data_IF_969639237877
#
_entry.id   IF_969639237877
#
_cell.length_a   1.000
_cell.length_b   1.000
_cell.length_c   1.000
_cell.angle_alpha   90.00
_cell.angle_beta   90.00
_cell.angle_gamma   90.00
#
_symmetry.space_group_name_H-M   'P 1'
#
loop_
_entity.id
_entity.type
_entity.pdbx_description
1 polymer ?
#
# COMPACT_ATOMS: atom_id res chain seq x y z
N UNK A 1 0.80 -22.49 22.56
CA UNK A 1 0.60 -21.08 22.34
C UNK A 1 2.22 -20.65 22.10
N UNK A 2 3.08 -20.69 22.50
CA UNK A 2 4.75 -19.39 22.81
C UNK A 2 4.70 -19.92 21.37
N UNK A 3 5.10 -20.83 20.85
CA UNK A 3 5.67 -21.47 19.56
C UNK A 3 5.15 -21.00 18.52
N UNK A 4 3.71 -20.79 18.33
CA UNK A 4 2.51 -20.18 17.50
C UNK A 4 3.07 -18.42 17.45
N UNK A 5 2.66 -17.75 18.27
CA UNK A 5 3.38 -16.56 18.14
C UNK A 5 4.55 -16.12 18.27
N UNK A 6 5.56 -16.90 18.12
CA UNK A 6 6.74 -16.11 18.08
C UNK A 6 7.44 -16.86 16.30
N UNK A 7 6.24 -17.72 15.51
CA UNK A 7 6.18 -18.43 14.26
C UNK A 7 5.41 -16.76 13.36
N UNK A 8 4.59 -16.12 14.02
CA UNK A 8 3.46 -15.34 13.86
C UNK A 8 4.04 -14.17 13.46
N UNK A 9 5.20 -13.97 14.55
CA UNK A 9 5.51 -12.54 14.75
C UNK A 9 6.80 -12.55 13.86
N UNK A 10 7.77 -13.46 13.81
CA UNK A 10 8.58 -13.54 12.72
C UNK A 10 8.50 -13.20 11.28
N UNK A 11 7.18 -14.15 10.89
CA UNK A 11 6.69 -13.95 9.62
C UNK A 11 6.17 -12.66 9.50
N UNK A 12 5.47 -12.00 10.60
CA UNK A 12 5.13 -10.77 9.67
C UNK A 12 6.27 -9.81 10.42
N UNK A 13 7.63 -9.53 10.79
CA UNK A 13 8.46 -9.18 10.83
C UNK A 13 9.18 -9.05 9.57
N UNK A 14 9.18 -10.43 8.88
CA UNK A 14 9.60 -10.79 7.37
C UNK A 14 8.87 -9.87 6.19
N UNK A 15 7.39 -9.64 6.59
CA UNK A 15 6.61 -8.89 5.47
C UNK A 15 6.40 -6.82 5.96
N UNK A 16 6.23 -7.06 7.29
CA UNK A 16 6.80 -5.79 7.58
C UNK A 16 8.22 -5.10 6.68
N UNK A 17 9.81 -5.70 6.52
CA UNK A 17 10.63 -5.42 5.71
C UNK A 17 10.34 -5.25 4.37
N UNK A 18 10.06 -6.33 4.23
CA UNK A 18 9.61 -6.53 2.43
C UNK A 18 8.76 -5.08 1.87
N UNK A 19 8.19 -5.11 3.10
CA UNK A 19 7.10 -3.90 2.65
C UNK A 19 7.70 -2.46 2.54
N UNK A 20 8.45 -2.40 3.90
CA UNK A 20 9.33 -0.94 4.18
C UNK A 20 10.25 -0.69 2.39
N UNK A 21 11.04 -2.13 2.16
CA UNK A 21 11.54 -1.21 0.73
C UNK A 21 10.85 -0.83 -0.36
N UNK A 22 9.51 -1.56 -0.37
CA UNK A 22 8.60 -1.33 -2.12
C UNK A 22 7.72 0.57 -1.83
N UNK A 23 8.17 0.78 -3.12
CA UNK A 23 7.63 2.30 -2.73
C UNK A 23 6.37 2.43 -2.07
N UNK A 24 5.20 1.21 -1.78
CA UNK A 24 4.55 1.58 -0.66
C UNK A 24 4.60 1.53 0.82
N UNK A 25 6.18 1.92 1.00
CA UNK A 25 6.04 1.77 2.54
C UNK A 25 5.38 1.58 3.84
N UNK A 26 3.81 3.03 2.96
CA UNK A 26 3.13 2.69 4.70
C UNK A 26 2.02 1.69 5.12
N UNK A 27 2.50 0.60 4.31
CA UNK A 27 1.83 -0.33 4.17
C UNK A 27 2.67 -1.46 5.17
N UNK A 28 3.76 -1.36 5.11
CA UNK A 28 4.63 -1.71 6.26
C UNK A 28 4.46 -1.76 7.84
N UNK A 29 3.48 -0.63 8.12
CA UNK A 29 3.45 -0.30 9.43
C UNK A 29 2.14 -1.07 9.51
N UNK A 30 1.18 -1.94 9.25
CA UNK A 30 0.65 -2.97 9.62
C UNK A 30 1.00 -4.14 10.15
N UNK A 31 1.93 -4.93 9.45
CA UNK A 31 2.43 -6.11 9.82
C UNK A 31 3.35 -5.63 11.18
N UNK A 32 4.19 -4.81 10.49
CA UNK A 32 5.09 -4.33 12.01
C UNK A 32 4.80 -3.74 13.34
N UNK A 33 3.29 -3.65 13.33
CA UNK A 33 2.55 -3.44 14.55
C UNK A 33 2.12 -5.13 14.70
N UNK A 34 1.17 -5.69 14.21
CA UNK A 34 1.20 -6.80 14.42
C UNK A 34 2.40 -7.76 14.70
N UNK A 35 3.28 -7.99 14.32
CA UNK A 35 4.81 -8.05 14.67
C UNK A 35 5.64 -8.05 16.10
N UNK A 36 5.29 -6.46 16.33
CA UNK A 36 5.19 -5.88 17.93
C UNK A 36 4.09 -6.61 19.05
N UNK A 37 3.02 -6.79 18.66
CA UNK A 37 2.42 -7.07 20.15
C UNK A 37 2.17 -8.39 19.61
N UNK A 38 2.71 -9.54 18.92
CA UNK A 38 3.09 -10.81 18.80
C UNK A 38 4.54 -11.29 19.73
N UNK A 39 5.44 -10.48 19.12
CA UNK A 39 6.52 -10.48 19.66
C UNK A 39 6.76 -10.05 21.22
N UNK A 40 5.60 -8.77 21.76
CA UNK A 40 6.14 -8.51 23.40
C UNK A 40 5.18 -9.76 23.82
N UNK A 41 4.31 -9.99 23.32
CA UNK A 41 3.20 -11.52 24.63
C UNK A 41 4.06 -12.87 23.74
N UNK A 42 4.79 -12.98 23.39
CA UNK A 42 5.93 -13.95 22.81
C UNK A 42 7.02 -13.72 24.03
N UNK A 43 7.23 -13.12 24.33
CA UNK A 43 8.56 -11.95 25.10
C UNK A 43 8.30 -12.34 27.01
N UNK A 44 6.87 -11.88 26.50
CA UNK A 44 6.45 -11.88 28.31
C UNK A 44 5.93 -13.43 28.31
N UNK A 45 5.33 -14.69 27.25
CA UNK A 45 5.32 -15.58 27.84
C UNK A 45 6.63 -16.69 27.60
N UNK A 46 8.04 -16.18 27.21
CA UNK A 46 8.75 -16.99 27.34
C UNK A 46 9.34 -16.80 28.61
N UNK A 47 9.41 -15.60 29.25
CA UNK A 47 10.28 -15.19 30.79
C UNK A 47 9.21 -16.27 31.44
N UNK A 48 7.84 -16.29 31.58
CA UNK A 48 7.17 -17.53 32.09
C UNK A 48 8.01 -18.64 32.78
N UNK A 49 8.84 -19.21 31.17
CA UNK A 49 9.49 -20.56 31.17
C UNK A 49 10.71 -20.53 30.82
N UNK A 50 11.46 -19.48 31.83
CA UNK A 50 12.55 -19.44 31.54
C UNK A 50 13.38 -19.62 30.54
N UNK A 51 13.44 -19.52 29.39
CA UNK A 51 13.96 -19.27 28.44
C UNK A 51 13.71 -18.26 27.38
N UNK A 52 14.28 -17.01 27.78
CA UNK A 52 13.56 -15.87 26.62
C UNK A 52 14.52 -16.63 26.07
N UNK A 53 14.00 -17.09 24.28
CA UNK A 53 14.82 -17.16 22.85
C UNK A 53 15.39 -16.57 22.31
N UNK A 54 16.78 -16.31 21.73
CA UNK A 54 17.50 -14.98 21.22
C UNK A 54 16.90 -14.69 20.11
N UNK A 55 16.20 -15.68 19.65
CA UNK A 55 15.06 -15.54 18.32
C UNK A 55 14.18 -13.92 18.71
N UNK A 56 13.66 -14.04 19.59
CA UNK A 56 12.84 -12.97 20.32
C UNK A 56 13.19 -11.72 19.79
N UNK A 57 14.24 -11.45 20.81
CA UNK A 57 15.30 -10.62 20.99
C UNK A 57 15.74 -9.75 19.21
N UNK A 58 16.12 -10.90 18.60
CA UNK A 58 16.24 -10.33 16.75
C UNK A 58 15.19 -10.09 16.52
N UNK A 59 13.71 -10.43 16.24
CA UNK A 59 12.62 -10.36 16.10
C UNK A 59 12.59 -8.78 16.24
N UNK A 60 12.59 -8.33 17.38
CA UNK A 60 12.09 -7.03 17.81
C UNK A 60 13.19 -6.26 17.08
N UNK A 61 14.43 -6.46 17.10
CA UNK A 61 16.04 -5.76 16.26
C UNK A 61 15.10 -5.65 15.07
N UNK A 62 15.06 -6.27 14.47
CA UNK A 62 14.63 -6.59 12.77
C UNK A 62 13.04 -5.45 12.51
N UNK A 63 12.40 -5.62 13.48
CA UNK A 63 11.42 -4.52 13.31
C UNK A 63 11.77 -3.44 13.78
N UNK A 64 12.30 -2.90 14.84
CA UNK A 64 13.28 -1.52 14.76
C UNK A 64 13.29 -1.15 13.49
N UNK A 65 14.30 -1.82 12.97
CA UNK A 65 15.22 -1.48 11.72
C UNK A 65 13.80 -0.86 10.53
N UNK A 66 12.99 -2.02 10.32
CA UNK A 66 11.89 -1.87 9.20
C UNK A 66 11.52 -0.66 9.87
N UNK A 67 10.65 -0.57 10.87
CA UNK A 67 9.63 1.27 11.51
C UNK A 67 10.98 2.10 10.94
N UNK A 68 12.54 2.27 11.13
CA UNK A 68 12.75 3.13 10.91
C UNK A 68 12.96 3.70 9.65
N UNK A 69 13.24 2.38 8.92
CA UNK A 69 13.37 2.80 7.12
C UNK A 69 11.92 3.25 6.67
N UNK A 70 10.57 2.82 7.34
CA UNK A 70 9.34 3.00 7.50
C UNK A 70 9.43 5.06 7.24
N UNK A 71 9.35 4.85 8.52
CA UNK A 71 9.87 6.72 9.05
C UNK A 71 10.61 7.23 8.03
N UNK A 72 11.52 7.09 8.15
CA UNK A 72 12.33 7.26 7.24
C UNK A 72 11.72 7.72 5.69
N UNK A 73 11.08 6.79 5.17
CA UNK A 73 10.82 6.91 3.87
C UNK A 73 9.27 7.85 3.86
N UNK A 74 8.18 7.71 4.65
CA UNK A 74 7.50 8.59 5.16
C UNK A 74 7.72 9.75 5.34
N UNK A 75 9.02 10.73 5.95
CA UNK A 75 8.86 11.72 6.01
C UNK A 75 9.80 12.23 5.15
N UNK A 76 10.87 11.49 4.11
CA UNK A 76 11.32 12.03 3.27
C UNK A 76 11.50 11.53 2.00
N UNK A 77 10.52 10.88 1.59
CA UNK A 77 10.34 10.42 0.83
C UNK A 77 8.40 11.39 -0.19
N UNK A 78 8.57 12.03 -0.85
CA UNK A 78 7.57 12.51 -1.77
C UNK A 78 6.85 11.08 -2.48
N UNK A 79 5.99 9.97 -2.02
CA UNK A 79 5.08 9.19 -2.82
C UNK A 79 5.02 9.89 -4.32
N UNK A 80 5.37 10.19 -5.24
CA UNK A 80 4.99 10.22 -6.65
C UNK A 80 4.35 8.75 -7.09
N UNK A 81 2.86 9.28 -6.09
CA UNK A 81 2.21 8.50 -6.92
C UNK A 81 1.94 9.30 -8.69
N UNK A 82 1.96 8.46 -9.79
CA UNK A 82 2.55 9.01 -10.87
C UNK A 82 2.05 10.36 -11.25
N UNK A 83 2.65 11.02 -11.54
CA UNK A 83 2.09 12.34 -11.68
C UNK A 83 0.64 12.85 -11.60
N UNK A 84 0.17 13.20 -10.58
CA UNK A 84 -1.31 13.08 -10.80
C UNK A 84 -1.68 13.97 -11.44
N UNK A 85 -1.32 15.22 -11.64
CA UNK A 85 -1.10 16.11 -12.45
C UNK A 85 -0.97 15.98 -14.27
N UNK A 86 -0.14 14.79 -14.61
CA UNK A 86 -0.10 14.11 -16.22
C UNK A 86 -1.00 13.37 -16.20
N UNK A 87 -2.04 12.79 -15.56
CA UNK A 87 -3.27 11.81 -15.50
C UNK A 87 -4.37 12.69 -15.24
N UNK A 88 -4.46 13.65 -14.67
CA UNK A 88 -5.96 15.03 -14.91
C UNK A 88 -5.24 15.57 -16.01
N UNK A 89 -4.24 15.82 -16.79
CA UNK A 89 -3.84 16.31 -17.96
C UNK A 89 -4.49 15.25 -19.33
N UNK A 90 -3.97 14.41 -19.17
CA UNK A 90 -4.39 13.23 -20.41
C UNK A 90 -6.14 13.52 -20.01
N UNK A 91 -6.79 13.46 -18.72
CA UNK A 91 -7.81 12.99 -18.83
C UNK A 91 -8.58 13.98 -19.75
N UNK A 92 -8.04 15.17 -19.44
CA UNK A 92 -8.90 16.93 -20.05
C UNK A 92 -8.42 16.82 -20.95
N UNK A 93 -7.30 16.53 -21.51
CA UNK A 93 -6.92 16.41 -23.32
C UNK A 93 -7.78 15.19 -24.06
N UNK A 94 -8.58 14.33 -23.48
CA UNK A 94 -8.97 13.36 -23.79
C UNK A 94 -10.18 13.83 -23.95
N UNK A 95 -10.53 14.32 -22.86
CA UNK A 95 -12.49 15.45 -22.65
C UNK A 95 -12.48 16.08 -23.91
N UNK A 96 -11.38 17.36 -24.20
CA UNK A 96 -11.28 18.62 -24.83
C UNK A 96 -11.33 17.82 -26.45
N UNK A 97 -10.59 16.67 -26.97
CA UNK A 97 -9.98 15.58 -28.00
C UNK A 97 -11.40 15.20 -28.47
N UNK A 98 -12.42 14.57 -27.57
CA UNK A 98 -13.75 14.12 -27.75
C UNK A 98 -14.56 15.34 -27.80
N UNK A 99 -14.81 16.40 -27.14
CA UNK A 99 -15.40 17.84 -27.69
C UNK A 99 -15.28 18.46 -28.59
N UNK A 100 -14.00 18.21 -29.22
CA UNK A 100 -13.34 18.79 -30.58
C UNK A 100 -13.96 17.70 -31.79
N UNK A 101 -14.17 16.25 -31.24
CA UNK A 101 -14.64 15.26 -32.56
C UNK A 101 -15.91 15.51 -32.56
N UNK A 102 -16.58 15.65 -31.30
CA UNK A 102 -18.38 16.42 -31.55
C UNK A 102 -18.73 17.26 -31.67
N UNK A 103 -17.90 18.22 -32.02
CA UNK A 103 -18.06 19.53 -32.86
C UNK A 103 -17.78 19.51 -34.03
N UNK A 104 -17.26 18.67 -34.36
CA UNK A 104 -16.47 18.59 -35.90
C UNK A 104 -17.73 17.36 -36.48
N UNK A 105 -18.67 16.59 -35.43
CA UNK A 105 -19.45 16.04 -36.28
C UNK A 105 -20.96 17.19 -36.44
N UNK A 106 -21.03 17.27 -37.82
CA UNK A 106 -21.83 17.95 -38.52
C UNK A 106 -23.01 17.51 -38.41
N UNK A 107 -24.04 18.13 -37.25
CA UNK A 107 -25.23 17.47 -37.24
C UNK A 107 -26.54 18.16 -37.78
N UNK A 108 -26.23 18.82 -39.21
CA UNK A 108 -26.90 19.64 -39.26
C UNK A 108 -27.38 18.88 -40.47
N UNK A 109 -27.00 17.84 -41.14
CA UNK A 109 -27.36 16.76 -41.93
C UNK A 109 -27.45 14.98 -41.35
N UNK A 110 -27.85 14.96 -40.12
CA UNK A 110 -28.77 13.73 -39.18
C UNK A 110 -30.57 13.91 -39.48
N UNK A 111 -30.62 13.80 -41.02
CA UNK A 111 -32.07 13.70 -41.92
C UNK A 111 -32.71 12.74 -40.48
N UNK A 112 -33.47 13.11 -39.73
CA UNK A 112 -34.38 12.19 -38.52
C UNK A 112 -35.64 12.22 -39.68
N UNK A 113 -35.21 11.93 -40.61
CA UNK A 113 -36.48 10.66 -41.79
C UNK A 113 -36.69 9.29 -41.49
N UNK A 114 -37.56 9.07 -40.85
CA UNK A 114 -38.28 8.09 -40.63
C UNK A 114 -38.04 7.12 -39.54
N UNK A 115 -38.84 7.54 -38.60
CA UNK A 115 -39.89 7.00 -37.36
C UNK A 115 -41.14 7.75 -37.03
N UNK A 116 -41.62 7.22 -38.86
CA UNK A 116 -43.11 6.75 -37.84
C UNK A 116 -43.61 5.10 -38.62
N UNK A 117 -44.33 5.46 -36.86
CA UNK A 117 -44.98 3.76 -36.79
C UNK A 117 -46.00 4.19 -36.90
N UNK A 118 -46.51 3.66 -37.71
CA UNK A 118 -47.91 3.01 -37.96
C UNK A 118 -48.24 1.57 -38.60
#
# INVERSE_FOLDING_TARGET
MKQLSTIIAVIASIFAIVFSVLPISNLAILPAIIALVFGYIAYYLSKKTGQVKKIIQFTFFLTIISLSITIYKAIFTNTEVGNTQELINKENASKDEALEELESLDIEEIDFEEATIE
#
